data_IF_701566995323
#
_entry.id   IF_701566995323
#
_cell.length_a   1.000
_cell.length_b   1.000
_cell.length_c   1.000
_cell.angle_alpha   90.00
_cell.angle_beta   90.00
_cell.angle_gamma   90.00
#
_symmetry.space_group_name_H-M   'P 1'
#
loop_
_entity.id
_entity.type
_entity.pdbx_description
1 polymer ?
#
# COMPACT_ATOMS: atom_id res chain seq x y z
N UNK A 1 31.50 23.13 -3.74
CA UNK A 1 31.20 23.37 -4.92
C UNK A 1 29.75 22.79 -5.28
N UNK A 2 28.82 23.85 -5.60
CA UNK A 2 27.62 23.51 -5.26
C UNK A 2 26.74 23.66 -7.29
N UNK A 3 26.47 22.61 -7.75
CA UNK A 3 25.66 22.35 -8.82
C UNK A 3 24.48 22.19 -8.98
N UNK A 4 23.85 23.53 -8.62
CA UNK A 4 22.09 23.19 -8.86
C UNK A 4 22.26 23.36 -9.99
N UNK A 5 21.42 22.58 -11.18
CA UNK A 5 21.17 22.56 -12.12
C UNK A 5 19.50 23.04 -12.40
N UNK A 6 19.32 24.50 -12.76
CA UNK A 6 18.07 24.70 -13.07
C UNK A 6 18.09 24.67 -15.12
N UNK A 7 17.19 24.33 -14.87
CA UNK A 7 16.45 23.53 -16.61
C UNK A 7 15.28 24.63 -16.65
N UNK A 8 15.22 25.63 -17.33
CA UNK A 8 14.55 26.98 -17.47
C UNK A 8 13.53 25.79 -18.71
N UNK A 9 12.17 26.42 -18.48
CA UNK A 9 11.37 26.36 -19.20
C UNK A 9 11.35 26.37 -20.87
N UNK A 10 10.91 25.73 -21.62
CA UNK A 10 9.98 25.07 -22.99
C UNK A 10 8.33 25.67 -22.54
N UNK A 11 8.33 26.89 -22.72
CA UNK A 11 6.29 27.58 -23.18
C UNK A 11 6.01 26.55 -24.43
N UNK A 12 5.20 25.60 -23.73
CA UNK A 12 4.34 25.22 -24.91
C UNK A 12 2.82 25.43 -24.50
N UNK A 13 2.23 26.16 -25.57
CA UNK A 13 0.85 27.13 -25.69
C UNK A 13 -0.28 25.75 -24.95
N UNK A 14 -1.19 26.58 -24.44
CA UNK A 14 -2.44 26.07 -24.18
C UNK A 14 -3.31 25.60 -25.79
N UNK A 15 -3.65 24.25 -25.25
CA UNK A 15 -5.32 24.03 -25.81
C UNK A 15 -5.60 23.19 -24.56
N UNK A 16 -7.25 23.77 -23.85
CA UNK A 16 -7.86 23.18 -23.25
C UNK A 16 -8.47 22.84 -23.96
N UNK A 17 -8.46 21.42 -24.00
CA UNK A 17 -9.87 20.20 -24.57
C UNK A 17 -10.55 20.04 -22.99
N UNK A 18 -11.61 20.53 -22.50
CA UNK A 18 -12.98 20.44 -21.49
C UNK A 18 -13.67 19.26 -22.16
N UNK A 19 -13.47 18.18 -21.28
CA UNK A 19 -14.63 16.70 -21.19
C UNK A 19 -14.99 17.07 -20.47
N UNK A 20 -16.49 17.70 -20.77
CA UNK A 20 -17.68 18.14 -19.74
C UNK A 20 -18.19 16.95 -19.54
N UNK A 21 -18.07 16.26 -18.74
CA UNK A 21 -19.26 14.75 -18.27
C UNK A 21 -20.17 15.44 -17.84
N UNK A 22 -21.12 15.06 -18.65
CA UNK A 22 -22.86 15.18 -18.33
C UNK A 22 -23.56 14.69 -17.39
N UNK A 23 -24.23 15.39 -16.26
CA UNK A 23 -24.34 14.60 -15.29
C UNK A 23 -25.98 14.76 -15.68
N UNK A 24 -26.98 14.06 -15.64
CA UNK A 24 -27.95 13.99 -15.70
C UNK A 24 -28.62 15.30 -15.33
N UNK A 25 -29.38 16.16 -15.79
CA UNK A 25 -29.76 17.60 -15.08
C UNK A 25 -30.95 17.04 -14.92
N UNK A 26 -31.74 17.37 -13.74
CA UNK A 26 -33.38 17.30 -13.31
C UNK A 26 -33.56 18.58 -14.04
N UNK A 27 -34.63 18.49 -14.59
CA UNK A 27 -35.13 19.54 -15.69
C UNK A 27 -36.89 19.29 -14.82
N UNK A 28 -36.73 20.34 -13.46
CA UNK A 28 -38.25 20.29 -13.23
C UNK A 28 -38.86 21.13 -14.35
N UNK A 29 -39.74 20.84 -14.96
CA UNK A 29 -40.58 21.12 -16.21
C UNK A 29 -41.50 20.86 -16.38
N UNK A 30 -42.79 20.95 -16.37
CA UNK A 30 -44.10 20.22 -16.32
C UNK A 30 -44.68 18.67 -17.18
N UNK A 31 -45.77 18.65 -17.09
CA UNK A 31 -46.17 17.62 -17.49
C UNK A 31 -47.28 16.47 -16.68
N UNK A 32 -47.71 16.88 -16.32
CA UNK A 32 -49.02 16.12 -15.17
C UNK A 32 -49.49 15.77 -16.38
N UNK A 33 -49.70 14.31 -16.29
CA UNK A 33 -50.39 12.93 -17.64
C UNK A 33 -51.26 11.88 -16.37
N UNK A 34 -52.02 12.09 -15.86
CA UNK A 34 -52.92 10.88 -15.14
C UNK A 34 -53.17 10.02 -15.85
N UNK A 35 -52.06 8.98 -15.94
CA UNK A 35 -52.05 7.68 -15.56
C UNK A 35 -52.85 7.04 -14.86
N UNK A 36 -54.31 6.45 -14.47
CA UNK A 36 -54.85 5.99 -13.91
C UNK A 36 -54.49 4.59 -13.38
N UNK A 37 -53.74 4.11 -12.10
CA UNK A 37 -53.58 2.64 -11.37
C UNK A 37 -54.52 2.36 -10.75
N UNK A 38 -55.29 1.98 -12.13
CA UNK A 38 -56.08 0.24 -11.25
C UNK A 38 -55.32 -0.71 -10.52
N UNK A 39 -55.65 -0.47 -9.19
CA UNK A 39 -55.63 -1.23 -8.08
C UNK A 39 -55.81 -2.50 -8.12
N UNK A 40 -54.32 -3.27 -8.37
CA UNK A 40 -54.61 -5.11 -8.24
C UNK A 40 -54.82 -5.21 -6.73
N UNK A 41 -55.91 -6.44 -6.84
CA UNK A 41 -56.37 -6.81 -5.21
C UNK A 41 -55.27 -7.28 -3.98
N UNK A 42 -55.68 -7.40 -2.98
CA UNK A 42 -54.59 -7.26 -1.80
C UNK A 42 -53.92 -8.81 -2.00
N UNK A 43 -52.62 -9.07 -2.02
CA UNK A 43 -52.18 -10.46 -2.13
C UNK A 43 -52.61 -10.76 -0.81
N UNK A 44 -52.64 -12.20 -0.56
CA UNK A 44 -52.87 -12.63 0.76
C UNK A 44 -51.68 -12.22 1.15
N UNK A 45 -51.33 -12.00 2.92
CA UNK A 45 -50.11 -11.97 3.74
C UNK A 45 -49.17 -12.95 3.54
N UNK A 46 -48.14 -13.45 3.16
CA UNK A 46 -47.48 -14.13 3.08
C UNK A 46 -46.56 -14.62 4.43
N UNK A 47 -47.39 -15.32 4.96
CA UNK A 47 -46.18 -15.28 6.55
C UNK A 47 -44.75 -15.60 6.23
N UNK A 48 -43.90 -15.25 7.26
CA UNK A 48 -42.72 -15.58 6.51
C UNK A 48 -42.13 -16.60 6.85
N UNK A 49 -41.47 -17.06 5.93
CA UNK A 49 -41.42 -18.89 6.32
C UNK A 49 -39.92 -18.46 7.11
N UNK A 50 -39.30 -19.29 8.03
CA UNK A 50 -38.46 -19.46 8.85
C UNK A 50 -37.24 -19.77 8.38
N UNK A 51 -36.38 -18.89 8.01
CA UNK A 51 -34.97 -18.81 7.62
C UNK A 51 -34.53 -20.39 7.91
N UNK A 52 -33.56 -21.09 6.91
CA UNK A 52 -33.32 -22.30 7.24
C UNK A 52 -32.22 -22.03 8.09
N UNK A 53 -32.00 -22.86 9.83
CA UNK A 53 -30.73 -22.33 10.15
C UNK A 53 -29.40 -23.49 9.72
N UNK A 54 -28.39 -22.91 9.24
CA UNK A 54 -27.50 -23.23 8.25
C UNK A 54 -26.96 -23.86 9.67
N UNK A 55 -26.51 -25.23 9.97
CA UNK A 55 -25.46 -26.13 10.65
C UNK A 55 -24.38 -24.94 10.54
N UNK A 56 -23.72 -24.58 12.03
CA UNK A 56 -22.26 -24.10 12.00
C UNK A 56 -21.57 -24.79 11.48
N UNK A 57 -21.05 -24.47 10.47
CA UNK A 57 -19.66 -24.93 9.82
C UNK A 57 -18.56 -25.00 10.32
N UNK A 58 -18.08 -26.31 10.34
CA UNK A 58 -17.24 -26.39 11.37
C UNK A 58 -16.14 -25.64 11.20
N UNK A 59 -15.62 -25.09 12.26
CA UNK A 59 -14.63 -23.91 12.25
C UNK A 59 -13.13 -25.00 11.62
N UNK A 60 -13.06 -24.71 10.70
CA UNK A 60 -11.59 -24.92 9.88
C UNK A 60 -10.74 -24.12 11.01
N UNK A 61 -9.54 -24.91 11.90
CA UNK A 61 -8.90 -24.10 12.43
C UNK A 61 -7.83 -23.42 11.67
N UNK A 62 -7.90 -22.20 11.97
CA UNK A 62 -6.81 -21.60 11.21
C UNK A 62 -5.46 -21.99 11.34
N UNK A 63 -5.09 -22.61 10.58
CA UNK A 63 -3.67 -22.94 11.10
C UNK A 63 -2.90 -21.41 11.07
N UNK A 64 -2.09 -21.53 11.90
CA UNK A 64 -1.03 -20.31 12.40
C UNK A 64 -0.37 -20.49 11.61
N UNK A 65 -0.43 -19.03 10.65
CA UNK A 65 0.52 -18.76 9.70
C UNK A 65 2.02 -18.71 9.81
N UNK A 66 2.70 -19.51 8.97
CA UNK A 66 3.99 -20.04 9.04
C UNK A 66 4.65 -18.67 10.01
N UNK A 67 5.36 -17.97 10.39
CA UNK A 67 6.15 -17.21 11.25
C UNK A 67 7.01 -17.01 9.96
N UNK A 68 7.54 -15.84 9.54
CA UNK A 68 8.33 -15.42 8.73
C UNK A 68 9.80 -15.62 9.23
N UNK A 69 10.31 -15.89 8.64
CA UNK A 69 11.93 -16.26 9.42
C UNK A 69 12.43 -14.80 9.35
N UNK A 70 13.70 -14.20 10.01
CA UNK A 70 13.70 -13.29 9.82
C UNK A 70 15.34 -13.41 9.72
N UNK A 71 16.24 -12.36 8.96
CA UNK A 71 17.48 -12.14 8.67
C UNK A 71 18.46 -12.32 9.82
N UNK A 72 19.13 -13.07 10.20
CA UNK A 72 20.49 -13.28 11.51
C UNK A 72 21.27 -12.22 11.23
N UNK A 73 22.20 -12.16 9.95
CA UNK A 73 23.23 -11.08 10.08
C UNK A 73 22.83 -9.61 9.69
N UNK A 74 22.25 -9.14 10.50
CA UNK A 74 21.70 -7.52 10.53
C UNK A 74 22.95 -6.70 11.23
N UNK A 75 23.17 -5.86 10.69
CA UNK A 75 24.25 -4.77 11.39
C UNK A 75 23.30 -3.05 11.81
N UNK A 76 22.81 -2.74 12.58
CA UNK A 76 22.56 -1.75 13.14
C UNK A 76 23.37 -0.47 13.10
N UNK A 77 22.80 0.79 12.67
CA UNK A 77 24.06 1.73 12.52
C UNK A 77 23.28 3.27 13.04
N UNK A 78 23.75 3.86 13.52
CA UNK A 78 23.03 5.14 14.22
C UNK A 78 21.43 4.96 14.93
N UNK A 79 21.66 3.79 15.52
CA UNK A 79 20.43 3.86 16.28
C UNK A 79 19.80 5.16 17.60
N UNK A 80 20.88 5.93 17.76
CA UNK A 80 20.31 7.53 18.52
C UNK A 80 19.51 7.89 18.04
N UNK A 81 19.35 7.83 16.20
CA UNK A 81 18.48 8.42 15.09
C UNK A 81 17.30 7.51 15.23
N UNK A 82 17.22 6.57 16.26
CA UNK A 82 15.63 6.12 16.21
C UNK A 82 14.48 7.00 16.32
N UNK A 83 13.23 6.93 15.72
CA UNK A 83 11.91 7.88 16.50
C UNK A 83 12.05 7.27 17.72
N UNK A 84 11.14 8.65 18.21
CA UNK A 84 11.09 8.15 20.13
C UNK A 84 9.98 7.24 19.99
N UNK A 85 9.41 7.45 19.17
CA UNK A 85 7.93 6.22 19.07
C UNK A 85 7.96 5.08 17.95
N UNK A 86 8.31 4.20 17.50
CA UNK A 86 9.15 3.31 16.31
C UNK A 86 8.58 2.45 16.68
N UNK A 87 7.91 1.85 16.05
CA UNK A 87 7.46 0.58 16.37
C UNK A 87 8.55 -0.64 15.41
N UNK A 88 8.37 -1.83 16.45
CA UNK A 88 9.26 -3.10 14.78
C UNK A 88 8.25 -2.80 13.76
N UNK A 89 8.98 -3.49 12.38
CA UNK A 89 8.16 -3.38 10.85
C UNK A 89 9.20 -4.19 10.44
N UNK A 90 8.55 -5.10 10.02
CA UNK A 90 9.15 -6.44 8.62
C UNK A 90 9.41 -5.63 7.73
N UNK A 91 10.92 -5.95 6.99
CA UNK A 91 10.71 -5.22 5.37
C UNK A 91 11.27 -6.53 4.65
N UNK A 92 11.15 -6.26 3.06
CA UNK A 92 12.10 -7.54 2.35
C UNK A 92 12.90 -6.53 1.56
N UNK A 93 13.70 -7.37 1.68
CA UNK A 93 15.27 -7.02 1.09
C UNK A 93 15.83 -7.66 0.05
N UNK A 94 16.49 -8.20 -1.21
CA UNK A 94 17.47 -8.86 -1.47
C UNK A 94 18.66 -9.61 -1.00
N UNK A 95 18.48 -10.68 -0.86
CA UNK A 95 19.73 -11.83 0.03
C UNK A 95 20.31 -11.25 -0.07
N UNK A 96 21.33 -10.86 0.45
CA UNK A 96 22.57 -10.30 0.34
C UNK A 96 23.55 -11.94 0.17
N UNK A 97 23.23 -12.71 0.42
CA UNK A 97 23.89 -13.70 0.10
C UNK A 97 23.52 -14.61 -1.54
N UNK A 98 22.50 -13.82 -1.92
CA UNK A 98 22.32 -14.14 -3.18
C UNK A 98 23.26 -13.92 -4.38
N UNK A 99 23.91 -14.69 -5.58
CA UNK A 99 24.81 -14.21 -6.44
C UNK A 99 24.42 -13.41 -6.95
N UNK A 100 25.56 -12.55 -7.67
CA UNK A 100 25.26 -11.48 -8.39
C UNK A 100 24.77 -11.65 -9.70
N UNK A 101 25.11 -12.73 -10.37
CA UNK A 101 25.20 -13.35 -11.56
C UNK A 101 24.22 -14.43 -11.81
N UNK A 102 22.88 -14.48 -11.51
CA UNK A 102 22.25 -15.39 -11.52
C UNK A 102 21.16 -15.25 -12.78
N UNK A 103 21.08 -16.48 -13.29
CA UNK A 103 19.88 -16.07 -14.95
C UNK A 103 17.93 -15.98 -13.81
N UNK A 104 18.10 -16.47 -12.47
CA UNK A 104 17.04 -15.97 -11.98
C UNK A 104 17.08 -14.76 -11.39
N UNK A 105 15.87 -14.05 -10.65
CA UNK A 105 15.53 -13.40 -9.92
C UNK A 105 16.09 -13.42 -8.79
N UNK A 106 16.87 -12.48 -7.63
CA UNK A 106 17.54 -12.73 -6.67
C UNK A 106 16.37 -13.29 -5.63
N UNK A 107 16.91 -13.91 -4.47
CA UNK A 107 15.53 -14.27 -4.03
C UNK A 107 15.40 -13.20 -2.84
N UNK A 108 14.90 -12.93 -1.73
CA UNK A 108 14.54 -11.87 -0.63
C UNK A 108 14.41 -12.39 0.54
N UNK A 109 15.21 -11.46 1.69
CA UNK A 109 14.91 -11.87 2.88
C UNK A 109 13.98 -10.76 4.19
N UNK A 110 13.58 -11.14 5.16
CA UNK A 110 12.93 -10.54 6.01
C UNK A 110 14.19 -9.85 6.94
N UNK A 111 13.81 -8.37 7.09
CA UNK A 111 14.48 -7.73 8.22
C UNK A 111 13.60 -7.31 8.77
N UNK A 112 13.90 -7.14 10.21
CA UNK A 112 13.30 -6.40 11.67
C UNK A 112 13.71 -4.83 10.87
N UNK A 113 13.11 -3.61 11.09
CA UNK A 113 13.29 -2.20 11.20
C UNK A 113 12.16 -1.41 12.25
N UNK A 114 12.73 -0.85 13.05
CA UNK A 114 12.35 0.65 14.12
C UNK A 114 11.72 1.77 12.96
N UNK A 115 10.09 1.39 12.51
CA UNK A 115 9.52 2.90 11.67
C UNK A 115 8.59 3.86 12.91
N UNK A 116 8.38 5.16 12.79
CA UNK A 116 7.46 5.82 13.51
C UNK A 116 6.14 5.29 12.98
N UNK A 117 5.05 5.04 14.26
CA UNK A 117 3.68 4.54 13.79
C UNK A 117 3.08 5.16 13.25
N UNK A 118 3.14 6.96 13.12
CA UNK A 118 1.94 8.22 12.75
C UNK A 118 2.94 8.69 11.23
N UNK A 119 3.80 7.97 10.24
CA UNK A 119 4.46 8.41 9.34
C UNK A 119 3.80 8.45 7.87
N UNK A 120 3.69 8.81 7.18
CA UNK A 120 3.80 8.21 5.60
C UNK A 120 5.05 7.95 5.66
N UNK A 121 5.27 6.94 4.75
CA UNK A 121 6.42 6.43 3.84
C UNK A 121 6.58 6.62 2.59
N UNK A 122 7.62 7.34 2.42
CA UNK A 122 8.14 7.17 0.73
C UNK A 122 8.86 6.00 0.83
N UNK A 123 8.39 4.96 0.05
CA UNK A 123 9.65 4.09 -0.01
C UNK A 123 10.47 4.06 -1.26
N UNK A 124 11.99 3.94 -1.88
CA UNK A 124 12.80 4.28 -2.96
C UNK A 124 13.46 3.44 -2.47
N UNK A 125 13.20 2.45 -4.21
CA UNK A 125 14.31 1.28 -4.34
C UNK A 125 15.20 1.68 -5.46
N UNK A 126 16.48 1.23 -5.09
CA UNK A 126 17.53 0.97 -5.98
C UNK A 126 17.36 0.13 -7.00
N UNK A 127 17.79 0.03 -8.50
CA UNK A 127 17.57 -0.67 -9.47
C UNK A 127 17.77 -2.14 -9.45
N UNK A 128 18.69 -2.21 -8.50
CA UNK A 128 19.15 -3.75 -8.28
C UNK A 128 18.32 -4.24 -7.06
N UNK A 129 17.46 -3.67 -6.52
CA UNK A 129 16.52 -3.97 -4.86
C UNK A 129 18.09 -3.99 -3.62
N UNK A 130 18.80 -4.23 -4.45
CA UNK A 130 19.86 -3.85 -3.02
C UNK A 130 19.90 -2.66 -1.63
N UNK A 131 19.37 -1.54 -2.07
CA UNK A 131 19.06 -0.20 -1.29
C UNK A 131 17.62 -0.38 -1.25
N UNK A 132 17.12 0.06 -0.23
CA UNK A 132 15.95 0.39 0.06
C UNK A 132 16.15 1.61 1.36
N UNK A 133 15.01 2.80 0.52
CA UNK A 133 15.07 3.85 1.81
C UNK A 133 13.74 4.21 2.05
N UNK A 134 13.12 4.46 3.19
CA UNK A 134 12.31 4.27 3.79
C UNK A 134 12.19 6.33 4.50
N UNK A 135 11.51 6.89 3.68
CA UNK A 135 11.84 8.19 4.18
C UNK A 135 10.34 8.70 4.45
N UNK A 136 10.28 8.89 5.85
CA UNK A 136 8.71 9.55 7.16
C UNK A 136 8.96 11.02 7.39
N UNK A 137 9.94 11.44 5.95
CA UNK A 137 9.61 13.09 6.20
C UNK A 137 11.25 13.60 7.05
N UNK A 138 10.58 13.22 8.65
CA UNK A 138 12.05 13.67 9.36
C UNK A 138 12.21 12.49 9.89
N UNK A 139 11.93 11.61 9.61
CA UNK A 139 12.86 10.13 10.01
C UNK A 139 13.76 9.43 8.76
N UNK A 140 14.50 8.73 8.51
CA UNK A 140 14.58 8.08 7.11
C UNK A 140 15.24 6.77 7.75
N UNK A 141 15.16 5.79 7.38
CA UNK A 141 15.68 4.41 7.44
C UNK A 141 16.33 3.51 5.98
N UNK A 142 18.29 3.60 6.21
CA UNK A 142 18.47 2.99 5.02
C UNK A 142 18.63 1.81 5.14
N UNK A 143 17.93 0.89 4.47
CA UNK A 143 18.44 -0.76 4.30
C UNK A 143 19.10 -1.42 3.11
N UNK A 144 20.62 -1.59 3.46
CA UNK A 144 21.01 -2.09 2.54
C UNK A 144 21.73 -3.64 2.22
N UNK A 145 21.63 -4.02 1.27
CA UNK A 145 21.87 -5.51 1.25
C UNK A 145 23.56 -5.37 0.95
N UNK A 146 24.65 -6.13 1.20
CA UNK A 146 25.87 -5.87 0.81
C UNK A 146 26.55 -6.90 1.93
N UNK A 147 27.44 -7.59 0.78
CA UNK A 147 28.67 -8.48 1.16
C UNK A 147 28.15 -9.52 2.46
N UNK A 148 27.10 -9.92 2.01
CA UNK A 148 26.35 -11.34 3.16
C UNK A 148 25.80 -10.59 4.05
N UNK A 149 25.92 -9.37 3.95
CA UNK A 149 24.66 -9.08 5.25
C UNK A 149 23.54 -8.08 4.68
N UNK A 150 22.92 -7.79 5.82
CA UNK A 150 22.49 -6.60 5.65
C UNK A 150 22.41 -5.23 6.98
N UNK A 151 22.62 -4.01 6.72
CA UNK A 151 23.25 -3.07 6.92
C UNK A 151 21.94 -2.45 7.47
N UNK A 152 21.38 -1.96 8.14
CA UNK A 152 20.36 -0.71 8.53
C UNK A 152 20.80 0.68 8.99
N UNK A 153 20.60 1.58 8.64
CA UNK A 153 21.15 3.07 8.77
C UNK A 153 19.92 4.17 9.30
N UNK A 154 19.92 4.37 10.87
CA UNK A 154 19.19 5.44 10.61
C UNK A 154 19.55 6.89 10.37
N UNK A 155 18.31 7.82 10.35
CA UNK A 155 18.99 9.14 9.69
C UNK A 155 17.66 10.29 10.47
N UNK A 156 18.32 11.48 10.83
CA UNK A 156 17.60 12.48 10.73
C UNK A 156 17.43 13.75 10.24
#
# INVERSE_FOLDING_TARGET
>A
MNKIVCYTLGMIALSLTTAQAAGPSLNFGQGFLLSQTTAPPPAPAAVPEPMPELAPQPYEHHVASPAIPLFDCVKYRKTKNISPCANPKLVMIVDPCAPKKSCCEPGCVAVEICAPACGCECVRCSKDGRRKVFDYGKYKVVVESQRGKVVVTYRD
#
